data_IF_455029621059
#
_entry.id   IF_455029621059
#
_cell.length_a   1.000
_cell.length_b   1.000
_cell.length_c   1.000
_cell.angle_alpha   90.00
_cell.angle_beta   90.00
_cell.angle_gamma   90.00
#
_symmetry.space_group_name_H-M   'P 1'
#
loop_
_entity.id
_entity.type
_entity.pdbx_description
1 polymer ?
#
# COMPACT_ATOMS: atom_id res chain seq x y z
N UNK A 1 -32.70 -23.31 -2.01
CA UNK A 1 -32.78 -22.09 -1.01
C UNK A 1 -32.72 -22.48 0.25
N UNK A 2 -32.52 -23.48 0.56
CA UNK A 2 -32.29 -23.60 2.28
C UNK A 2 -30.97 -23.43 2.64
N UNK A 3 -29.86 -23.27 2.24
CA UNK A 3 -28.71 -23.04 2.37
C UNK A 3 -28.74 -21.27 2.94
N UNK A 4 -29.46 -20.73 2.03
CA UNK A 4 -29.71 -19.09 2.09
C UNK A 4 -30.80 -18.48 3.03
N UNK A 5 -31.81 -19.28 3.62
CA UNK A 5 -32.53 -18.81 3.90
C UNK A 5 -32.96 -17.76 5.12
N UNK A 6 -31.72 -17.59 5.96
CA UNK A 6 -31.50 -16.79 6.61
C UNK A 6 -30.78 -15.12 6.02
N UNK A 7 -30.76 -15.04 4.60
CA UNK A 7 -30.55 -13.91 4.06
C UNK A 7 -31.13 -12.80 4.66
N UNK A 8 -32.45 -12.77 4.79
CA UNK A 8 -33.62 -11.37 4.96
C UNK A 8 -33.22 -11.22 6.90
N UNK A 9 -32.65 -12.06 7.33
CA UNK A 9 -32.07 -11.63 8.91
C UNK A 9 -30.77 -11.18 8.74
N UNK A 10 -29.81 -11.65 8.30
CA UNK A 10 -28.79 -10.86 7.98
C UNK A 10 -28.88 -9.28 7.49
N UNK A 11 -29.45 -9.01 6.43
CA UNK A 11 -29.87 -7.96 5.84
C UNK A 11 -30.58 -7.13 6.85
N UNK A 12 -31.56 -7.33 7.63
CA UNK A 12 -32.04 -6.74 8.65
C UNK A 12 -31.09 -6.25 9.50
N UNK A 13 -30.22 -7.23 10.09
CA UNK A 13 -29.24 -6.54 10.73
C UNK A 13 -28.26 -5.82 10.57
N UNK A 14 -27.67 -6.02 9.67
CA UNK A 14 -26.71 -4.85 8.81
C UNK A 14 -28.07 -3.55 8.23
N UNK A 15 -28.84 -3.88 8.29
CA UNK A 15 -29.72 -2.42 7.89
C UNK A 15 -30.26 -1.48 9.48
N UNK A 16 -30.18 -2.50 10.72
CA UNK A 16 -29.82 -1.90 12.10
C UNK A 16 -28.85 -0.98 12.24
N UNK A 17 -27.52 -1.77 11.93
CA UNK A 17 -25.92 -1.42 11.96
C UNK A 17 -25.89 -0.16 10.82
N UNK A 18 -26.59 -0.45 10.06
CA UNK A 18 -25.34 0.68 8.75
C UNK A 18 -26.80 1.75 8.28
N UNK A 19 -28.33 1.24 8.90
CA UNK A 19 -29.09 2.57 8.13
C UNK A 19 -29.34 1.95 6.62
N UNK A 20 -30.31 2.43 6.03
CA UNK A 20 -31.53 1.93 5.07
C UNK A 20 -30.58 1.08 4.06
N UNK A 21 -30.78 -0.41 3.33
CA UNK A 21 -30.36 -0.72 2.23
C UNK A 21 -31.13 -0.16 0.57
N UNK A 22 -30.19 0.71 0.46
CA UNK A 22 -30.80 1.60 -0.94
C UNK A 22 -30.69 0.80 -2.21
N UNK A 23 -30.53 -0.58 -2.44
CA UNK A 23 -30.60 -1.32 -3.59
C UNK A 23 -31.52 -2.23 -3.65
N UNK A 24 -32.95 -1.74 -3.52
CA UNK A 24 -34.30 -2.56 -3.84
C UNK A 24 -33.97 -3.90 -3.31
N UNK A 25 -33.14 -4.37 -4.18
CA UNK A 25 -32.76 -6.20 -4.36
C UNK A 25 -31.95 -6.60 -3.71
N UNK A 26 -31.83 -7.69 -2.83
CA UNK A 26 -30.70 -8.27 -2.85
C UNK A 26 -30.92 -10.30 -3.45
N UNK A 27 -30.55 -10.31 -4.55
CA UNK A 27 -30.19 -11.72 -5.00
C UNK A 27 -28.98 -11.83 -4.61
N UNK A 28 -28.92 -13.63 -4.75
CA UNK A 28 -27.77 -14.42 -4.49
C UNK A 28 -27.55 -15.29 -5.73
N UNK A 29 -26.58 -15.10 -6.59
CA UNK A 29 -26.17 -15.59 -7.75
C UNK A 29 -25.23 -17.16 -7.17
N UNK A 30 -25.84 -18.18 -7.22
CA UNK A 30 -24.81 -19.38 -6.29
C UNK A 30 -24.33 -19.60 -8.31
N UNK A 31 -22.83 -19.41 -8.07
CA UNK A 31 -22.08 -19.70 -9.54
C UNK A 31 -21.10 -21.28 -9.32
N UNK A 32 -21.21 -21.31 -10.69
CA UNK A 32 -20.31 -23.16 -10.74
C UNK A 32 -19.41 -22.87 -9.81
N UNK A 33 -18.25 -24.15 -9.20
CA UNK A 33 -17.30 -24.23 -8.83
C UNK A 33 -15.77 -23.80 -8.88
N UNK A 34 -15.96 -23.27 -10.15
CA UNK A 34 -14.66 -22.57 -10.94
C UNK A 34 -15.07 -21.39 -10.63
N UNK A 35 -16.02 -20.58 -9.81
CA UNK A 35 -15.79 -19.06 -9.19
C UNK A 35 -14.70 -18.76 -8.06
N UNK A 36 -13.67 -18.22 -8.29
CA UNK A 36 -12.73 -18.12 -7.44
C UNK A 36 -12.68 -17.73 -6.07
N UNK A 37 -13.98 -17.36 -5.57
CA UNK A 37 -13.65 -16.38 -4.38
C UNK A 37 -14.98 -17.16 -3.39
N UNK A 38 -15.24 -16.87 -2.33
CA UNK A 38 -15.96 -17.12 -1.67
C UNK A 38 -17.51 -16.84 -1.73
N UNK A 39 -17.32 -15.25 -2.31
CA UNK A 39 -18.56 -13.88 -2.64
C UNK A 39 -17.93 -12.87 -2.89
N UNK A 40 -18.56 -12.13 -3.53
CA UNK A 40 -18.38 -10.44 -3.72
C UNK A 40 -19.21 -9.59 -3.07
N UNK A 41 -19.03 -8.81 -3.12
CA UNK A 41 -19.40 -7.48 -2.08
C UNK A 41 -20.29 -7.59 -0.82
N UNK A 42 -20.55 -6.40 -0.28
CA UNK A 42 -21.21 -6.00 1.27
C UNK A 42 -21.72 -4.66 0.39
N UNK A 43 -22.75 -4.23 0.72
CA UNK A 43 -24.13 -3.57 -0.09
C UNK A 43 -23.71 -1.86 0.44
N UNK A 44 -22.92 -2.23 1.79
CA UNK A 44 -22.51 -0.77 2.87
C UNK A 44 -21.10 0.01 2.21
N UNK A 45 -20.17 -1.38 2.70
CA UNK A 45 -18.80 -1.33 3.08
C UNK A 45 -17.87 -1.73 1.46
N UNK A 46 -18.18 -1.02 0.63
CA UNK A 46 -17.50 -1.06 -0.83
C UNK A 46 -18.25 -0.39 -1.75
N UNK A 47 -19.57 -0.75 -1.84
CA UNK A 47 -20.66 -0.59 -2.41
C UNK A 47 -21.34 0.78 -2.46
N UNK A 48 -21.47 1.38 -1.13
CA UNK A 48 -22.37 2.55 -0.78
C UNK A 48 -21.44 3.31 -0.47
N UNK A 49 -20.02 2.88 0.08
CA UNK A 49 -18.81 3.95 0.69
C UNK A 49 -17.51 2.56 -0.36
N UNK A 50 -17.31 3.67 -1.23
CA UNK A 50 -16.05 2.91 -2.42
C UNK A 50 -14.52 3.42 -1.73
N UNK A 51 -13.42 2.54 -1.67
CA UNK A 51 -12.29 3.10 -1.87
C UNK A 51 -12.05 3.93 -2.65
N UNK A 52 -11.15 5.21 -2.66
CA UNK A 52 -10.77 6.23 -3.77
C UNK A 52 -9.71 5.29 -5.30
N UNK A 53 -9.00 4.28 -4.56
CA UNK A 53 -8.25 3.30 -5.06
C UNK A 53 -8.03 2.25 -4.27
N UNK A 54 -6.73 1.48 -5.13
CA UNK A 54 -6.82 -0.38 -4.08
C UNK A 54 -5.78 -0.16 -3.06
N UNK A 55 -5.33 1.05 -3.15
CA UNK A 55 -3.80 1.70 -1.71
C UNK A 55 -5.14 1.45 -1.10
N UNK A 56 -6.26 2.08 -0.85
CA UNK A 56 -7.11 2.07 0.50
C UNK A 56 -8.25 0.85 0.37
N UNK A 57 -7.83 0.10 -0.26
CA UNK A 57 -8.98 -1.15 -0.56
C UNK A 57 -9.18 -1.73 1.45
N UNK A 58 -7.97 -1.34 2.24
CA UNK A 58 -8.21 -2.01 3.88
C UNK A 58 -9.66 -1.11 4.26
N UNK A 59 -10.25 -0.27 3.68
CA UNK A 59 -11.65 0.89 3.49
C UNK A 59 -12.91 0.16 3.36
N UNK A 60 -12.41 -0.99 2.52
CA UNK A 60 -13.64 -1.77 1.66
C UNK A 60 -13.45 -3.04 2.96
N UNK A 61 -13.08 -3.49 2.66
CA UNK A 61 -12.69 -5.19 3.64
C UNK A 61 -12.29 -4.67 4.91
N UNK A 62 -11.37 -3.70 5.44
CA UNK A 62 -11.83 -3.61 6.97
C UNK A 62 -13.03 -3.66 7.84
N UNK A 63 -13.73 -2.81 6.93
CA UNK A 63 -15.13 -2.22 7.64
C UNK A 63 -16.11 -3.52 6.95
N UNK A 64 -15.97 -4.38 6.24
CA UNK A 64 -17.00 -5.65 5.70
C UNK A 64 -16.74 -6.68 7.25
N UNK A 65 -14.97 -6.67 6.93
CA UNK A 65 -15.15 -7.79 7.92
C UNK A 65 -15.85 -7.52 9.40
N UNK A 66 -15.85 -6.09 9.71
CA UNK A 66 -16.31 -5.79 10.78
C UNK A 66 -17.77 -5.89 10.91
N UNK A 67 -18.07 -5.10 10.18
CA UNK A 67 -19.74 -5.75 9.77
C UNK A 67 -20.40 -7.22 10.12
N UNK A 68 -19.55 -7.73 9.04
CA UNK A 68 -19.65 -9.22 9.30
C UNK A 68 -19.50 -9.97 11.01
N UNK A 69 -18.70 -9.77 11.78
CA UNK A 69 -18.61 -9.89 12.90
C UNK A 69 -19.93 -9.15 13.53
N UNK A 70 -20.15 -8.10 13.25
CA UNK A 70 -21.22 -7.44 14.25
C UNK A 70 -22.57 -7.74 14.23
N UNK A 71 -22.56 -8.28 12.71
CA UNK A 71 -24.29 -8.99 12.16
C UNK A 71 -24.10 -10.35 13.42
N UNK A 72 -23.33 -11.00 12.84
CA UNK A 72 -23.01 -12.62 13.50
C UNK A 72 -23.42 -12.24 15.04
N UNK A 73 -22.67 -10.90 15.87
CA UNK A 73 -23.11 -11.01 17.16
C UNK A 73 -24.53 -10.79 17.31
N UNK A 74 -25.04 -10.05 16.50
CA UNK A 74 -26.45 -9.64 16.79
C UNK A 74 -27.19 -10.91 16.56
N UNK A 75 -26.24 -11.84 15.95
CA UNK A 75 -27.83 -13.27 15.51
C UNK A 75 -27.04 -14.22 16.70
N UNK A 76 -26.26 -14.04 17.56
CA UNK A 76 -26.39 -14.75 18.87
C UNK A 76 -25.71 -16.00 18.92
N UNK A 77 -24.81 -16.62 20.06
CA UNK A 77 -24.31 -17.87 19.72
C UNK A 77 -24.63 -19.04 19.58
N UNK A 78 -25.97 -19.71 19.57
CA UNK A 78 -26.66 -20.35 19.03
C UNK A 78 -27.06 -20.63 17.40
N UNK A 79 -26.57 -19.16 16.27
CA UNK A 79 -27.01 -19.54 15.28
C UNK A 79 -25.27 -20.36 14.88
N UNK A 80 -25.55 -21.40 13.84
CA UNK A 80 -24.98 -22.39 13.57
C UNK A 80 -23.90 -21.82 12.96
N UNK A 81 -23.07 -21.12 11.98
CA UNK A 81 -22.44 -20.48 11.74
C UNK A 81 -21.64 -19.03 12.52
N UNK A 82 -21.94 -19.37 13.84
CA UNK A 82 -21.26 -18.52 14.86
C UNK A 82 -19.95 -19.30 15.91
N UNK A 83 -19.93 -20.58 15.27
CA UNK A 83 -19.10 -21.38 15.73
C UNK A 83 -17.82 -21.71 15.35
N UNK A 84 -16.46 -21.21 16.30
CA UNK A 84 -15.63 -22.08 16.28
C UNK A 84 -14.73 -21.60 17.92
N UNK A 85 -15.45 -21.48 19.12
CA UNK A 85 -15.12 -21.99 20.05
C UNK A 85 -13.78 -20.94 20.71
N UNK A 86 -14.03 -20.09 21.66
CA UNK A 86 -13.79 -20.09 23.08
C UNK A 86 -14.92 -19.22 24.08
N UNK A 87 -15.13 -20.05 24.76
CA UNK A 87 -16.09 -19.34 26.47
C UNK A 87 -14.68 -18.40 27.20
N UNK A 88 -15.29 -17.06 27.22
CA UNK A 88 -14.70 -16.37 28.19
C UNK A 88 -15.83 -15.54 29.10
N UNK A 89 -16.52 -16.08 30.14
CA UNK A 89 -17.30 -15.75 30.92
C UNK A 89 -16.82 -14.49 32.14
N UNK A 90 -17.35 -13.63 32.08
CA UNK A 90 -17.15 -12.50 33.07
C UNK A 90 -17.10 -10.90 32.25
N UNK A 91 -17.52 -10.50 32.10
CA UNK A 91 -18.48 -9.20 31.29
C UNK A 91 -16.72 -8.40 30.96
N UNK A 92 -16.85 -8.11 29.44
CA UNK A 92 -15.50 -7.19 28.66
C UNK A 92 -16.37 -5.78 28.97
N UNK A 93 -15.35 -4.59 29.12
CA UNK A 93 -15.04 -3.54 28.69
C UNK A 93 -15.50 -3.08 27.65
N UNK A 94 -15.88 -3.79 25.88
CA UNK A 94 -16.30 -3.27 25.15
C UNK A 94 -17.73 -3.21 25.07
N UNK A 95 -18.35 -3.48 26.18
CA UNK A 95 -20.09 -3.29 25.91
C UNK A 95 -20.14 -2.13 26.02
N UNK A 96 -19.21 -1.06 26.47
CA UNK A 96 -19.59 0.66 26.28
C UNK A 96 -19.03 0.91 24.82
N UNK A 97 -17.69 0.08 23.98
CA UNK A 97 -16.88 0.87 22.98
C UNK A 97 -18.21 0.83 21.60
N UNK A 98 -19.30 -0.28 21.89
CA UNK A 98 -20.48 -1.12 20.93
C UNK A 98 -20.86 0.31 20.04
N UNK A 99 -21.86 1.07 21.02
CA UNK A 99 -22.72 2.03 20.32
C UNK A 99 -22.15 3.27 19.75
N UNK A 100 -20.82 3.77 20.04
CA UNK A 100 -20.07 5.09 20.30
C UNK A 100 -19.95 4.83 18.93
N UNK A 101 -19.05 3.48 18.69
CA UNK A 101 -18.68 2.96 16.91
C UNK A 101 -19.55 2.81 16.29
N UNK A 102 -20.38 2.52 16.24
CA UNK A 102 -22.00 1.92 15.67
C UNK A 102 -22.55 3.22 15.41
N UNK A 103 -22.67 4.16 16.04
CA UNK A 103 -23.11 5.74 15.59
C UNK A 103 -21.93 6.50 14.88
N UNK A 104 -20.97 6.00 15.40
CA UNK A 104 -19.91 7.17 13.93
C UNK A 104 -20.18 5.73 12.42
N UNK A 105 -19.91 4.41 12.61
CA UNK A 105 -20.11 3.96 11.91
C UNK A 105 -21.19 4.63 10.69
N UNK A 106 -22.40 4.68 10.67
CA UNK A 106 -23.84 5.15 10.42
C UNK A 106 -23.20 6.83 9.80
N UNK A 107 -22.72 7.33 10.97
CA UNK A 107 -22.37 8.58 10.56
C UNK A 107 -21.83 8.77 9.46
N UNK A 108 -20.40 7.69 9.29
CA UNK A 108 -19.21 8.01 8.36
C UNK A 108 -19.99 7.33 6.50
N UNK A 109 -20.97 6.02 6.83
CA UNK A 109 -21.21 5.26 5.85
C UNK A 109 -22.35 6.81 5.07
N UNK A 110 -23.30 7.82 6.01
CA UNK A 110 -24.09 8.67 5.33
C UNK A 110 -23.36 9.62 4.93
N UNK A 111 -22.16 10.28 5.63
CA UNK A 111 -21.09 11.08 4.70
C UNK A 111 -20.59 10.62 3.74
N UNK A 112 -20.19 9.71 3.33
CA UNK A 112 -19.34 9.75 2.23
C UNK A 112 -20.35 8.09 0.93
N UNK A 113 -21.54 8.40 2.01
CA UNK A 113 -22.72 7.60 0.42
C UNK A 113 -22.63 8.46 -1.12
N UNK A 114 -22.19 7.07 -1.62
CA UNK A 114 -22.37 7.54 -2.75
C UNK A 114 -21.02 7.83 -3.71
N UNK A 115 -19.63 8.16 -2.78
CA UNK A 115 -18.31 8.70 -2.60
C UNK A 115 -17.48 7.75 -2.52
N UNK A 116 -16.28 8.43 -3.01
CA UNK A 116 -14.85 7.22 -3.31
C UNK A 116 -14.19 7.83 -2.31
N UNK A 117 -13.45 7.42 -1.42
CA UNK A 117 -12.87 8.35 0.06
C UNK A 117 -10.93 7.36 -0.18
N UNK A 118 -9.98 8.14 0.51
CA UNK A 118 -9.15 7.73 0.89
C UNK A 118 -8.58 7.72 2.12
N UNK A 119 -7.75 7.24 2.79
CA UNK A 119 -7.40 6.84 4.19
C UNK A 119 -7.28 8.38 4.79
N UNK A 120 -7.02 9.13 4.16
CA UNK A 120 -6.69 10.53 4.55
C UNK A 120 -8.05 11.18 4.87
N UNK A 121 -9.01 11.28 4.54
CA UNK A 121 -10.36 11.54 4.13
C UNK A 121 -11.14 11.05 5.29
N UNK A 122 -10.73 9.76 5.20
CA UNK A 122 -10.97 8.65 6.76
C UNK A 122 -10.89 9.42 8.08
N UNK A 123 -9.57 9.46 7.98
CA UNK A 123 -8.86 9.63 9.24
C UNK A 123 -9.44 10.67 9.80
N UNK A 124 -9.35 11.98 8.83
CA UNK A 124 -9.77 13.31 9.38
C UNK A 124 -11.34 13.02 9.71
N UNK A 125 -11.91 12.74 8.45
CA UNK A 125 -13.32 12.58 9.22
C UNK A 125 -13.85 11.27 11.03
N UNK A 126 -12.93 10.74 10.62
CA UNK A 126 -12.79 10.34 12.53
C UNK A 126 -12.32 10.99 13.22
N UNK A 127 -10.88 11.18 13.25
CA UNK A 127 -10.38 12.44 14.18
C UNK A 127 -11.78 13.58 14.13
N UNK A 128 -12.20 14.22 13.48
CA UNK A 128 -13.41 15.22 13.38
C UNK A 128 -14.20 14.08 14.52
N UNK A 129 -14.84 13.56 14.12
CA UNK A 129 -15.73 12.19 14.63
C UNK A 129 -15.88 12.49 16.04
N UNK A 130 -14.53 12.18 16.70
CA UNK A 130 -14.20 11.84 18.06
C UNK A 130 -13.30 13.20 18.90
N UNK A 131 -13.58 13.62 17.78
CA UNK A 131 -13.81 15.67 18.14
C UNK A 131 -13.35 16.07 19.63
N UNK A 132 -14.89 15.77 20.16
CA UNK A 132 -15.25 15.60 21.85
C UNK A 132 -15.01 14.81 22.31
N UNK A 133 -14.52 13.29 22.46
CA UNK A 133 -14.69 12.36 23.09
C UNK A 133 -13.19 12.61 24.20
N UNK A 134 -13.58 13.19 24.96
CA UNK A 134 -12.50 13.21 26.43
C UNK A 134 -11.94 12.38 26.92
N UNK A 135 -12.37 10.51 25.97
CA UNK A 135 -11.56 9.54 26.59
C UNK A 135 -10.63 9.44 26.14
N UNK A 136 -10.30 10.11 24.96
CA UNK A 136 -9.43 9.85 24.13
C UNK A 136 -8.31 10.49 23.95
N UNK A 137 -8.88 11.87 24.47
CA UNK A 137 -8.17 13.71 23.83
C UNK A 137 -7.39 13.93 25.02
N UNK A 138 -7.82 14.03 26.26
CA UNK A 138 -7.29 15.23 27.39
C UNK A 138 -6.07 14.53 27.72
N UNK A 139 -5.96 13.43 27.87
CA UNK A 139 -4.20 13.34 28.27
C UNK A 139 -3.21 13.92 27.10
N UNK A 140 -3.31 12.71 26.24
CA UNK A 140 -2.58 12.70 25.40
C UNK A 140 -1.87 13.92 24.49
N UNK A 141 -3.35 14.88 24.18
CA UNK A 141 -3.34 16.13 23.66
C UNK A 141 -2.53 17.19 23.99
N UNK A 142 -2.65 17.06 25.71
CA UNK A 142 -2.03 18.09 26.71
C UNK A 142 -0.84 17.42 26.67
N UNK A 143 -0.15 16.85 26.79
CA UNK A 143 0.92 16.15 26.12
C UNK A 143 1.89 16.25 25.76
N UNK A 144 1.10 16.11 23.96
CA UNK A 144 1.50 16.63 23.02
C UNK A 144 2.16 18.20 22.77
N UNK A 145 1.29 18.92 23.02
CA UNK A 145 1.00 20.45 23.62
C UNK A 145 2.27 20.81 24.19
N UNK A 146 2.77 20.36 25.77
CA UNK A 146 3.77 20.37 26.57
C UNK A 146 5.19 19.91 26.10
N UNK A 147 4.81 18.77 25.10
CA UNK A 147 6.11 18.23 24.30
C UNK A 147 6.85 20.08 23.05
N UNK A 148 5.86 19.93 22.65
CA UNK A 148 6.28 20.68 21.62
C UNK A 148 6.34 22.43 22.46
N UNK A 149 5.87 22.28 23.31
CA UNK A 149 6.29 23.74 24.10
C UNK A 149 7.72 23.46 24.94
N UNK A 150 8.31 24.74 25.52
CA UNK A 150 9.71 24.40 26.00
C UNK A 150 9.81 24.17 27.24
N UNK A 151 8.52 23.20 28.33
CA UNK A 151 8.09 22.91 29.41
C UNK A 151 8.65 21.54 29.37
N UNK A 152 9.48 21.38 30.76
CA UNK A 152 9.87 20.48 31.03
C UNK A 152 9.60 18.80 30.69
N UNK A 153 10.10 17.89 30.49
CA UNK A 153 10.19 16.27 29.88
C UNK A 153 10.24 15.42 30.70
N UNK A 154 9.71 14.77 31.50
CA UNK A 154 9.86 13.62 32.26
C UNK A 154 10.02 12.33 31.48
N UNK A 155 10.23 10.82 32.23
CA UNK A 155 9.75 9.35 31.94
C UNK A 155 8.65 9.36 32.28
N UNK A 156 8.05 9.70 33.48
CA UNK A 156 6.84 9.74 33.95
C UNK A 156 5.84 10.10 32.92
N UNK A 157 5.80 11.08 32.36
CA UNK A 157 4.61 11.80 31.38
C UNK A 157 4.30 10.34 30.65
N UNK A 158 4.90 9.73 29.92
CA UNK A 158 4.69 8.54 28.80
C UNK A 158 4.78 6.73 30.41
N UNK A 159 5.37 6.92 30.88
CA UNK A 159 5.13 5.47 32.17
C UNK A 159 3.65 4.74 31.91
N UNK A 160 2.77 5.56 31.95
CA UNK A 160 0.97 4.94 32.16
C UNK A 160 0.87 4.48 30.87
N UNK A 161 1.29 5.12 29.49
CA UNK A 161 0.76 5.35 28.33
C UNK A 161 0.88 4.10 27.61
N UNK A 162 -0.37 3.29 27.32
CA UNK A 162 -0.11 2.77 26.42
C UNK A 162 0.46 2.37 25.35
N UNK A 163 0.98 1.59 24.20
CA UNK A 163 1.93 1.14 23.16
C UNK A 163 1.02 2.15 22.43
N UNK A 164 -0.73 1.98 22.38
CA UNK A 164 -1.00 2.68 21.20
C UNK A 164 -1.91 4.10 21.54
N UNK A 165 -1.51 4.40 22.80
CA UNK A 165 -1.21 6.10 23.24
C UNK A 165 0.03 6.41 22.96
N UNK A 166 1.00 6.02 23.14
CA UNK A 166 2.33 6.32 22.76
C UNK A 166 2.76 6.37 20.86
N UNK A 167 1.93 5.38 20.36
CA UNK A 167 1.51 5.87 18.91
C UNK A 167 0.93 6.97 18.90
N UNK A 168 -0.13 7.16 19.11
CA UNK A 168 -1.00 8.12 18.88
C UNK A 168 0.03 9.48 19.21
N UNK A 169 0.51 9.86 20.18
CA UNK A 169 1.23 11.21 21.01
C UNK A 169 2.18 11.38 19.76
N UNK A 170 3.12 10.37 19.40
CA UNK A 170 4.17 10.48 18.30
C UNK A 170 3.44 10.77 16.66
N UNK A 171 2.74 9.98 16.80
CA UNK A 171 1.89 10.53 15.23
C UNK A 171 1.66 12.09 15.53
N UNK A 172 0.86 13.00 16.35
CA UNK A 172 0.32 13.89 16.49
C UNK A 172 1.56 14.93 16.45
N UNK A 173 3.03 14.57 17.17
CA UNK A 173 4.30 15.54 16.70
C UNK A 173 4.31 15.21 15.02
N UNK A 174 4.48 14.02 14.69
CA UNK A 174 4.91 13.85 13.26
C UNK A 174 3.87 15.11 11.94
N UNK A 175 2.89 14.97 12.40
CA UNK A 175 1.70 15.61 12.10
C UNK A 175 1.77 17.25 11.90
N UNK A 176 2.86 17.63 13.15
CA UNK A 176 2.76 18.82 13.27
C UNK A 176 4.21 19.83 12.96
N UNK A 177 4.52 20.62 13.45
CA UNK A 177 5.88 21.41 13.17
C UNK A 177 6.67 21.08 13.53
N UNK A 178 7.89 20.58 12.94
CA UNK A 178 9.19 19.39 13.51
C UNK A 178 9.62 20.13 14.67
N UNK A 179 9.74 20.00 15.33
CA UNK A 179 10.69 19.96 16.63
C UNK A 179 12.06 20.32 17.00
N UNK A 180 12.96 21.46 16.97
CA UNK A 180 14.06 21.21 17.24
C UNK A 180 15.08 20.23 17.56
N UNK A 181 16.02 19.95 17.15
CA UNK A 181 16.74 18.80 17.52
C UNK A 181 17.49 18.59 18.88
N UNK A 182 17.18 19.63 19.42
CA UNK A 182 17.75 19.29 21.15
C UNK A 182 16.79 19.26 21.25
N UNK A 183 15.55 19.64 21.14
CA UNK A 183 14.14 19.56 22.15
C UNK A 183 13.63 17.62 21.74
N UNK A 184 13.98 17.42 20.35
CA UNK A 184 13.77 16.05 19.76
C UNK A 184 14.50 15.09 20.83
N UNK A 185 16.02 15.39 20.65
CA UNK A 185 16.93 14.37 21.60
C UNK A 185 16.55 14.23 23.11
N UNK A 186 16.07 15.15 23.73
CA UNK A 186 15.45 15.57 24.79
C UNK A 186 14.41 14.36 25.23
N UNK A 187 13.38 14.27 23.99
CA UNK A 187 11.69 14.46 24.39
C UNK A 187 12.87 12.33 24.11
N UNK A 188 13.57 11.65 23.05
CA UNK A 188 13.89 10.44 22.81
C UNK A 188 14.66 9.72 24.05
N UNK A 189 15.36 10.69 24.73
CA UNK A 189 15.97 10.01 25.91
C UNK A 189 15.50 10.17 26.94
N UNK A 190 14.40 10.99 27.14
CA UNK A 190 13.47 10.94 27.92
C UNK A 190 12.41 9.74 28.22
N UNK A 191 11.66 9.70 26.99
CA UNK A 191 10.88 8.59 26.81
C UNK A 191 11.39 7.16 25.79
N UNK A 192 12.78 7.17 26.08
CA UNK A 192 13.56 5.40 25.95
C UNK A 192 12.72 4.90 24.42
N UNK A 193 12.57 6.31 23.21
CA UNK A 193 12.54 6.06 21.73
C UNK A 193 13.28 5.30 21.14
N UNK A 194 14.87 5.35 21.07
CA UNK A 194 15.54 5.07 20.79
C UNK A 194 15.84 3.23 21.57
N UNK A 195 15.23 2.78 22.18
CA UNK A 195 15.29 1.25 22.69
C UNK A 195 14.13 0.74 22.41
N UNK A 196 12.89 1.32 21.95
CA UNK A 196 11.98 0.67 21.73
C UNK A 196 11.79 -0.40 20.71
N UNK A 197 11.73 -1.33 20.87
CA UNK A 197 11.28 -2.84 20.19
C UNK A 197 10.03 -2.47 19.47
N UNK A 198 9.26 -1.74 19.58
CA UNK A 198 7.65 -1.59 18.62
C UNK A 198 8.01 -0.60 17.42
N UNK A 199 7.85 -1.70 16.22
CA UNK A 199 8.06 -1.61 14.81
C UNK A 199 7.09 -0.37 14.49
N UNK A 200 5.94 0.07 15.52
CA UNK A 200 5.17 1.35 14.66
C UNK A 200 5.38 2.84 15.75
N UNK A 201 6.24 2.35 16.79
CA UNK A 201 6.75 3.65 17.85
C UNK A 201 8.02 4.21 17.05
N UNK A 202 9.16 2.86 16.63
CA UNK A 202 10.06 3.18 16.26
C UNK A 202 10.14 3.96 14.71
N UNK A 203 9.19 3.68 13.56
CA UNK A 203 8.40 4.27 12.73
C UNK A 203 8.50 5.78 12.66
N UNK A 204 7.82 5.91 13.94
CA UNK A 204 7.01 7.75 13.59
C UNK A 204 8.44 8.32 14.54
N UNK A 205 9.39 7.23 15.53
CA UNK A 205 10.19 8.37 16.23
C UNK A 205 11.42 8.48 14.89
N UNK A 206 11.63 7.72 14.30
CA UNK A 206 12.32 7.94 13.19
C UNK A 206 12.18 9.02 12.31
N UNK A 207 10.79 8.70 11.94
CA UNK A 207 10.35 9.81 11.00
C UNK A 207 10.21 11.32 11.46
N UNK A 208 10.24 11.54 12.82
CA UNK A 208 10.42 12.81 13.47
C UNK A 208 11.60 13.24 13.31
N UNK A 209 12.78 12.45 13.81
CA UNK A 209 14.01 12.65 13.13
C UNK A 209 15.04 13.21 12.33
N UNK A 210 14.17 12.61 11.01
CA UNK A 210 13.88 12.63 9.57
C UNK A 210 13.35 14.12 9.08
N UNK A 211 12.45 14.11 9.73
CA UNK A 211 11.37 15.68 9.24
C UNK A 211 11.90 17.20 10.68
N UNK A 212 13.10 16.70 11.40
CA UNK A 212 13.66 17.64 12.33
C UNK A 212 15.22 17.22 12.03
N UNK A 213 15.43 17.24 10.49
CA UNK A 213 16.61 16.80 10.43
C UNK A 213 17.79 16.53 11.09
N UNK A 214 17.59 15.79 12.38
CA UNK A 214 18.72 14.91 12.78
C UNK A 214 19.51 14.00 12.00
N UNK A 215 20.89 14.65 11.54
CA UNK A 215 22.25 14.11 11.02
C UNK A 215 22.65 13.09 12.04
N UNK A 216 22.58 12.87 13.11
CA UNK A 216 23.11 12.19 13.99
C UNK A 216 21.78 10.43 13.61
N UNK A 217 20.54 10.40 13.13
CA UNK A 217 20.27 9.43 13.22
C UNK A 217 19.64 9.04 12.02
N UNK A 218 20.58 9.63 10.99
CA UNK A 218 20.61 9.25 9.13
C UNK A 218 20.63 7.70 9.37
N UNK A 219 21.73 7.13 9.61
CA UNK A 219 22.07 6.00 9.59
C UNK A 219 21.08 5.16 10.72
N UNK A 220 20.35 4.73 10.90
CA UNK A 220 19.35 4.09 12.62
C UNK A 220 18.42 4.33 11.32
N UNK A 221 17.88 5.07 10.62
CA UNK A 221 16.69 5.40 9.62
C UNK A 221 17.14 4.50 8.44
N UNK A 222 18.36 4.72 8.12
CA UNK A 222 18.67 3.51 6.91
C UNK A 222 18.87 1.74 6.92
N UNK A 223 19.13 1.86 8.32
CA UNK A 223 19.35 0.66 8.86
C UNK A 223 17.89 -0.14 9.44
N UNK A 224 17.03 0.87 9.85
CA UNK A 224 15.44 0.42 9.99
C UNK A 224 15.03 0.02 8.50
N UNK A 225 15.01 1.28 7.17
CA UNK A 225 13.96 0.58 6.04
C UNK A 225 14.88 -0.24 4.90
N UNK A 226 16.47 -0.65 5.73
CA UNK A 226 16.81 -1.69 5.23
C UNK A 226 16.29 -3.46 6.21
N UNK A 227 16.39 -3.36 7.29
CA UNK A 227 16.03 -4.57 8.20
C UNK A 227 14.17 -4.13 7.71
N UNK A 228 12.96 -4.07 7.39
CA UNK A 228 11.86 -4.23 7.15
C UNK A 228 11.53 -4.31 5.76
N UNK A 229 10.55 -4.68 5.08
CA UNK A 229 9.95 -4.86 3.68
C UNK A 229 8.85 -4.19 3.67
N UNK A 230 8.25 -3.77 5.02
CA UNK A 230 6.65 -3.45 4.76
C UNK A 230 6.72 -2.00 4.41
N UNK A 231 6.04 -1.84 3.19
CA UNK A 231 6.18 -0.01 2.91
C UNK A 231 5.03 0.68 3.28
N UNK A 232 4.22 0.03 4.18
CA UNK A 232 4.30 1.83 5.34
C UNK A 232 5.07 2.54 6.13
N UNK A 233 6.30 1.43 6.47
CA UNK A 233 7.32 2.30 7.07
C UNK A 233 8.35 2.54 6.16
N UNK A 234 8.52 1.82 4.29
CA UNK A 234 9.85 2.38 4.05
C UNK A 234 9.29 3.41 2.85
N UNK A 235 8.02 3.15 2.70
CA UNK A 235 7.54 4.37 1.77
C UNK A 235 8.12 6.15 2.26
N UNK A 236 7.21 6.02 3.10
CA UNK A 236 7.28 7.02 3.89
C UNK A 236 8.99 8.53 4.49
N UNK A 237 9.52 6.73 4.71
CA UNK A 237 10.62 7.43 5.38
C UNK A 237 11.86 7.47 3.78
N UNK A 238 11.77 6.73 3.25
CA UNK A 238 12.69 7.42 1.49
C UNK A 238 12.26 8.61 1.33
N UNK A 239 10.52 9.02 1.15
CA UNK A 239 10.01 9.93 0.72
C UNK A 239 10.70 11.35 1.55
N UNK A 240 10.68 11.10 2.85
CA UNK A 240 11.41 12.26 3.98
C UNK A 240 12.73 12.52 3.83
N UNK A 241 13.16 11.12 3.63
CA UNK A 241 15.05 11.65 3.31
C UNK A 241 15.16 11.93 1.72
N UNK A 242 14.85 11.64 1.15
CA UNK A 242 14.53 12.28 -0.71
C UNK A 242 14.42 14.08 -0.16
N UNK A 243 13.43 14.09 0.23
CA UNK A 243 12.90 15.41 0.65
C UNK A 243 14.27 16.45 1.08
N UNK A 244 14.89 15.52 1.48
CA UNK A 244 15.72 16.33 2.71
C UNK A 244 17.33 16.05 1.47
N UNK A 245 17.34 17.71 1.08
CA UNK A 245 18.62 18.01 0.30
C UNK A 245 20.06 17.01 0.70
N UNK A 246 20.17 17.85 2.09
CA UNK A 246 21.80 17.30 2.54
C UNK A 246 21.51 15.24 2.41
N UNK A 247 20.89 14.80 2.06
CA UNK A 247 21.10 13.37 2.54
C UNK A 247 20.59 12.47 1.81
N UNK A 248 20.08 13.61 0.93
CA UNK A 248 19.18 12.55 -0.61
C UNK A 248 20.19 11.38 -1.34
N UNK A 249 21.13 12.35 -1.56
CA UNK A 249 22.05 11.05 -2.35
C UNK A 249 22.62 10.07 -1.54
N UNK A 250 22.80 9.81 -0.21
CA UNK A 250 22.67 8.68 0.84
C UNK A 250 21.48 7.84 0.59
N UNK A 251 20.60 8.51 0.40
CA UNK A 251 18.97 7.94 0.39
C UNK A 251 19.10 7.13 -0.86
N UNK A 252 19.20 7.93 -1.96
CA UNK A 252 19.31 7.31 -3.33
C UNK A 252 20.28 6.48 -3.34
N UNK A 253 21.27 6.29 -2.82
CA UNK A 253 22.90 5.22 -2.97
C UNK A 253 22.46 4.00 -1.92
N UNK A 254 21.98 4.18 -0.86
CA UNK A 254 21.53 3.32 -0.24
C UNK A 254 20.21 2.26 -0.71
N UNK A 255 19.11 2.93 -1.11
CA UNK A 255 17.82 2.36 -1.89
C UNK A 255 18.77 1.63 -3.43
N UNK A 256 19.09 1.69 -4.56
CA UNK A 256 20.52 1.74 -5.14
C UNK A 256 20.62 0.07 -4.61
N UNK A 257 21.58 0.02 -3.73
CA UNK A 257 22.24 -0.46 -2.97
C UNK A 257 21.98 -2.34 -2.66
N UNK A 258 20.66 -1.68 -2.46
CA UNK A 258 19.71 -2.73 -1.57
C UNK A 258 18.21 -3.13 -2.57
N UNK A 259 18.07 -2.79 -3.70
CA UNK A 259 16.86 -2.76 -4.56
C UNK A 259 16.82 -4.35 -4.96
N UNK A 260 17.44 -4.56 -5.15
CA UNK A 260 17.64 -6.27 -5.79
C UNK A 260 16.70 -6.74 -4.30
N UNK A 261 17.42 -6.68 -3.12
CA UNK A 261 16.63 -7.53 -1.78
C UNK A 261 15.78 -7.14 -1.58
N UNK A 262 14.80 -6.06 -2.15
CA UNK A 262 13.50 -5.67 -1.98
C UNK A 262 12.28 -6.73 -2.80
N UNK A 263 11.42 -7.09 -1.67
CA UNK A 263 10.48 -7.89 -2.61
C UNK A 263 9.76 -6.51 -3.97
N UNK A 264 10.27 -7.59 -4.84
CA UNK A 264 8.99 -6.97 -6.51
C UNK A 264 8.08 -6.09 -5.71
N UNK A 265 6.96 -6.57 -5.08
CA UNK A 265 5.59 -6.03 -5.21
C UNK A 265 6.28 -4.47 -4.58
N UNK A 266 7.25 -4.55 -3.26
CA UNK A 266 7.28 -3.58 -2.91
C UNK A 266 8.16 -2.33 -3.77
N UNK A 267 8.87 -2.63 -4.63
CA UNK A 267 9.09 -1.79 -5.59
C UNK A 267 7.92 -1.35 -6.91
N UNK A 268 6.82 -1.86 -7.15
CA UNK A 268 5.82 -2.36 -8.51
C UNK A 268 5.02 -2.82 -8.06
N UNK A 269 4.19 -3.71 -7.41
CA UNK A 269 3.51 -4.99 -8.22
C UNK A 269 2.77 -5.54 -7.15
N UNK A 270 1.64 -4.79 -6.90
CA UNK A 270 0.44 -5.65 -6.01
C UNK A 270 -1.26 -5.48 -7.21
N UNK A 271 -0.90 -4.72 -8.18
CA UNK A 271 -2.20 -4.71 -9.07
C UNK A 271 -1.94 -4.92 -10.55
N UNK A 272 -0.71 -5.41 -10.66
CA UNK A 272 -0.65 -6.29 -11.91
C UNK A 272 -0.37 -7.72 -12.08
N UNK A 273 -0.86 -8.01 -10.67
CA UNK A 273 -0.81 -9.45 -10.60
C UNK A 273 -2.14 -9.56 -10.95
N UNK A 274 -3.31 -8.80 -10.68
CA UNK A 274 -4.41 -9.55 -11.04
C UNK A 274 -5.18 -8.92 -11.77
N UNK A 275 -4.51 -7.58 -12.14
CA UNK A 275 -5.44 -7.06 -13.63
C UNK A 275 -4.55 -7.04 -14.80
N UNK A 276 -5.20 -7.13 -16.41
CA UNK A 276 -5.12 -7.05 -17.45
C UNK A 276 -4.09 -6.06 -17.61
N UNK A 277 -3.34 -6.31 -17.74
CA UNK A 277 -1.48 -5.07 -18.13
C UNK A 277 -1.36 -5.22 -19.82
N UNK A 278 -0.93 -3.91 -20.30
CA UNK A 278 -1.24 -3.64 -21.98
C UNK A 278 0.36 -3.59 -22.21
N UNK A 279 1.03 -4.47 -23.04
CA UNK A 279 1.75 -4.75 -23.64
C UNK A 279 2.46 -4.93 -25.09
N UNK A 280 3.37 -3.86 -25.11
CA UNK A 280 4.08 -4.08 -26.14
C UNK A 280 5.38 -4.61 -26.48
N UNK A 281 5.18 -5.79 -27.72
CA UNK A 281 6.36 -6.22 -27.99
C UNK A 281 6.75 -5.51 -29.50
N UNK A 282 8.21 -5.18 -29.19
CA UNK A 282 8.85 -4.60 -30.53
C UNK A 282 9.06 -6.04 -31.47
N UNK A 283 8.86 -5.95 -32.83
CA UNK A 283 8.89 -7.16 -33.20
C UNK A 283 10.13 -6.92 -34.77
N UNK A 284 10.56 -5.77 -34.44
CA UNK A 284 12.17 -5.32 -35.31
C UNK A 284 13.46 -6.63 -34.92
N UNK A 285 13.32 -6.80 -36.18
CA UNK A 285 14.33 -8.23 -36.01
C UNK A 285 13.98 -9.18 -35.39
N UNK A 286 13.27 -9.66 -35.18
CA UNK A 286 12.66 -10.70 -34.23
C UNK A 286 12.33 -11.38 -35.54
N UNK A 287 12.36 -13.13 -34.76
CA UNK A 287 11.89 -14.46 -35.50
C UNK A 287 10.23 -14.21 -34.87
N UNK A 288 8.99 -14.40 -35.77
CA UNK A 288 8.23 -14.61 -35.52
C UNK A 288 7.55 -16.07 -34.90
N UNK A 289 8.35 -17.21 -34.38
CA UNK A 289 8.20 -18.33 -34.16
C UNK A 289 8.70 -18.14 -32.53
N UNK A 290 9.71 -17.62 -32.56
CA UNK A 290 10.27 -17.73 -30.90
C UNK A 290 9.70 -16.61 -30.37
N UNK A 291 9.32 -15.47 -30.96
CA UNK A 291 8.74 -14.56 -30.15
C UNK A 291 6.73 -15.05 -29.95
N UNK A 292 6.73 -15.77 -30.87
CA UNK A 292 5.42 -16.15 -30.03
C UNK A 292 4.80 -17.34 -29.07
N UNK A 293 6.57 -17.47 -28.83
CA UNK A 293 6.23 -18.43 -27.66
C UNK A 293 6.54 -17.84 -26.50
N UNK A 294 7.29 -16.48 -26.55
CA UNK A 294 7.23 -15.34 -25.03
C UNK A 294 6.02 -14.96 -25.03
N UNK A 295 5.10 -14.25 -26.33
CA UNK A 295 4.06 -13.49 -25.97
C UNK A 295 2.62 -14.71 -25.31
N UNK A 296 2.41 -15.43 -25.71
CA UNK A 296 1.76 -16.73 -25.62
C UNK A 296 1.83 -16.82 -24.32
N UNK A 297 3.29 -16.76 -23.21
CA UNK A 297 3.15 -16.68 -21.61
C UNK A 297 2.37 -15.63 -21.04
N UNK A 298 2.35 -14.44 -22.05
CA UNK A 298 2.08 -12.99 -21.34
C UNK A 298 0.30 -12.92 -21.78
N UNK A 299 0.07 -13.66 -23.07
CA UNK A 299 -1.26 -13.43 -23.06
C UNK A 299 -2.13 -14.57 -22.41
N UNK A 300 -1.66 -15.36 -21.63
CA UNK A 300 -1.92 -16.69 -21.06
C UNK A 300 -1.98 -16.69 -19.62
N UNK A 301 -1.49 -15.17 -19.38
CA UNK A 301 -1.12 -15.32 -17.74
C UNK A 301 -0.20 -15.85 -17.13
N UNK A 302 0.84 -16.71 -17.88
CA UNK A 302 1.70 -17.16 -17.07
C UNK A 302 2.83 -17.23 -16.56
N UNK A 303 2.96 -15.44 -17.05
CA UNK A 303 4.36 -14.69 -16.23
C UNK A 303 3.83 -14.47 -15.11
N UNK A 304 2.79 -14.33 -14.18
CA UNK A 304 1.83 -13.49 -13.21
C UNK A 304 2.65 -14.15 -11.96
N UNK A 305 2.87 -13.72 -10.83
CA UNK A 305 3.35 -14.22 -9.45
C UNK A 305 2.62 -15.39 -9.38
N UNK A 306 1.01 -15.32 -9.49
CA UNK A 306 -0.34 -15.88 -8.86
C UNK A 306 -0.83 -16.15 -9.93
N UNK A 307 -0.64 -17.31 -11.03
CA UNK A 307 -1.64 -18.21 -11.78
C UNK A 307 -2.19 -19.17 -11.60
N UNK A 308 -3.56 -19.24 -12.11
CA UNK A 308 -4.40 -20.57 -12.31
C UNK A 308 -5.09 -20.89 -13.23
N UNK A 309 -5.27 -22.36 -13.79
CA UNK A 309 -5.45 -22.45 -15.29
C UNK A 309 -6.82 -22.05 -15.57
N UNK A 310 -7.90 -22.15 -14.43
CA UNK A 310 -8.95 -21.43 -14.85
C UNK A 310 -9.26 -19.90 -14.82
N UNK A 311 -8.40 -19.10 -14.25
CA UNK A 311 -8.52 -17.71 -14.06
C UNK A 311 -8.06 -17.02 -15.37
N UNK A 312 -8.96 -16.14 -16.33
CA UNK A 312 -9.09 -15.39 -17.21
C UNK A 312 -8.01 -14.30 -16.86
N UNK A 313 -6.80 -14.37 -16.28
CA UNK A 313 -5.55 -12.87 -16.38
C UNK A 313 -5.00 -12.83 -17.42
N UNK A 314 -5.12 -13.37 -18.36
CA UNK A 314 -4.03 -13.32 -19.35
C UNK A 314 -3.83 -11.19 -19.65
N UNK A 315 -2.90 -11.02 -20.42
CA UNK A 315 -2.71 -9.86 -20.48
C UNK A 315 -2.92 -9.38 -22.19
N UNK A 316 -3.09 -8.14 -22.34
CA UNK A 316 -3.46 -7.80 -23.44
C UNK A 316 -2.18 -7.74 -24.13
N UNK A 317 -1.76 -8.56 -25.39
CA UNK A 317 -0.28 -7.84 -25.73
C UNK A 317 -0.45 -7.96 -26.98
N UNK A 318 -0.46 -5.95 -27.38
CA UNK A 318 -0.67 -5.73 -28.73
C UNK A 318 1.02 -5.63 -29.21
N UNK A 319 0.84 -6.33 -31.15
CA UNK A 319 2.13 -6.64 -32.01
C UNK A 319 1.96 -5.12 -32.24
N UNK A 320 3.27 -4.15 -32.20
CA UNK A 320 3.23 -3.24 -32.62
C UNK A 320 4.44 -2.78 -33.77
N UNK A 321 4.22 -3.09 -35.10
CA UNK A 321 5.44 -2.99 -35.89
C UNK A 321 4.79 -1.65 -36.97
N UNK A 322 5.83 -0.55 -36.49
CA UNK A 322 6.03 0.95 -36.68
C UNK A 322 7.19 0.94 -37.85
N UNK A 323 6.95 1.18 -38.93
CA UNK A 323 7.64 0.81 -40.29
C UNK A 323 9.09 1.82 -39.72
N UNK A 324 9.31 2.94 -38.72
CA UNK A 324 10.49 3.87 -38.41
C UNK A 324 10.35 3.55 -37.06
N UNK A 325 9.92 2.71 -36.22
CA UNK A 325 10.03 2.10 -35.07
C UNK A 325 9.34 3.73 -34.01
N UNK A 326 8.57 4.31 -34.56
CA UNK A 326 7.99 5.72 -33.65
C UNK A 326 6.72 4.76 -33.07
N UNK A 327 6.64 4.90 -31.95
CA UNK A 327 5.17 4.52 -31.37
C UNK A 327 4.61 5.93 -30.59
N UNK A 328 2.93 6.10 -31.66
CA UNK A 328 2.42 7.22 -31.40
C UNK A 328 2.20 7.30 -30.01
N UNK A 329 2.04 8.76 -29.81
CA UNK A 329 1.93 8.83 -28.20
C UNK A 329 0.57 8.16 -27.30
N UNK A 330 -0.33 8.94 -27.63
CA UNK A 330 -2.01 8.16 -27.46
C UNK A 330 -1.37 6.16 -27.15
N UNK A 331 -0.48 5.87 -27.75
CA UNK A 331 -0.36 4.37 -27.31
C UNK A 331 0.39 4.11 -26.23
N UNK A 332 1.53 5.12 -26.46
CA UNK A 332 2.53 4.68 -24.96
C UNK A 332 2.06 5.41 -23.81
N UNK A 333 0.65 6.23 -23.82
CA UNK A 333 -0.20 6.21 -22.76
C UNK A 333 -0.67 5.43 -22.16
N UNK A 334 -1.27 4.55 -23.12
CA UNK A 334 -1.50 3.06 -22.56
C UNK A 334 -0.89 1.58 -22.18
N UNK A 335 0.24 1.94 -22.54
CA UNK A 335 1.31 0.82 -22.07
C UNK A 335 1.75 0.84 -20.49
N UNK A 336 0.86 -0.30 -20.21
CA UNK A 336 1.59 -0.41 -18.71
C UNK A 336 3.18 -1.21 -18.48
N UNK A 337 3.61 -2.01 -20.01
CA UNK A 337 4.63 -2.67 -19.76
C UNK A 337 5.01 -3.28 -21.07
N UNK A 338 6.45 -3.35 -21.08
CA UNK A 338 7.38 -4.08 -22.51
C UNK A 338 8.41 -4.87 -22.16
N UNK A 339 7.42 -6.32 -23.43
CA UNK A 339 7.80 -7.19 -23.45
C UNK A 339 9.77 -6.94 -24.30
N UNK A 340 10.67 -7.93 -23.35
CA UNK A 340 11.94 -7.84 -23.54
C UNK A 340 11.91 -8.26 -25.38
N UNK A 341 12.99 -8.24 -26.34
CA UNK A 341 13.31 -8.19 -27.02
C UNK A 341 14.07 -9.88 -26.95
N UNK A 342 14.00 -10.63 -27.80
CA UNK A 342 14.69 -12.14 -27.75
C UNK A 342 15.86 -11.72 -28.49
N UNK A 343 16.20 -11.35 -29.57
CA UNK A 343 17.00 -10.45 -30.18
C UNK A 343 17.73 -8.95 -30.04
N UNK A 344 18.47 -8.79 -29.93
CA UNK A 344 19.19 -7.26 -29.74
C UNK A 344 19.17 -6.89 -31.64
N UNK A 345 18.59 -5.85 -31.61
CA UNK A 345 18.80 -5.35 -32.88
C UNK A 345 20.32 -4.59 -33.11
N UNK A 346 21.09 -5.42 -34.55
CA UNK A 346 22.27 -5.13 -34.36
C UNK A 346 22.28 -3.34 -34.65
N UNK A 347 22.84 -2.95 -34.31
CA UNK A 347 23.21 -1.48 -34.49
C UNK A 347 24.64 -1.25 -36.03
N UNK A 348 24.12 -0.71 -36.87
CA UNK A 348 25.00 -0.48 -37.63
C UNK A 348 26.60 -0.09 -37.31
N UNK A 349 27.48 -0.06 -37.98
CA UNK A 349 28.87 0.51 -37.85
C UNK A 349 28.82 2.07 -37.91
N UNK A 350 27.95 2.48 -38.89
CA UNK A 350 28.00 4.21 -39.18
C UNK A 350 26.87 4.74 -38.22
N UNK A 351 26.53 3.97 -37.50
CA UNK A 351 25.71 4.72 -36.31
C UNK A 351 26.60 4.22 -34.87
N UNK A 352 27.42 3.95 -34.51
CA UNK A 352 28.15 3.58 -33.42
C UNK A 352 28.81 4.91 -33.26
N UNK A 353 29.45 5.56 -32.10
CA UNK A 353 30.33 6.95 -31.83
C UNK A 353 31.45 6.58 -31.93
N UNK A 354 31.98 6.78 -32.65
CA UNK A 354 33.69 7.27 -33.09
C UNK A 354 34.48 6.85 -31.78
N UNK A 355 34.38 7.34 -30.77
CA UNK A 355 35.10 7.08 -29.59
C UNK A 355 34.89 5.44 -29.37
N UNK A 356 33.44 5.06 -29.45
CA UNK A 356 33.38 3.47 -29.39
C UNK A 356 33.87 3.01 -30.54
N UNK A 357 33.87 2.89 -31.48
CA UNK A 357 34.43 2.53 -32.26
C UNK A 357 36.02 2.10 -32.11
N UNK A 358 36.60 3.18 -31.79
CA UNK A 358 38.10 3.34 -31.59
C UNK A 358 38.56 2.38 -29.98
N UNK A 359 37.42 2.17 -29.32
CA UNK A 359 37.71 1.30 -28.20
C UNK A 359 37.61 -0.36 -28.32
N UNK A 360 36.97 -0.48 -29.46
CA UNK A 360 37.38 -2.02 -30.03
C UNK A 360 38.41 -2.54 -30.38
N UNK A 361 38.60 -3.85 -29.68
CA UNK A 361 40.14 -4.63 -30.04
C UNK A 361 40.17 -4.59 -31.83
N UNK A 362 40.98 -4.02 -31.76
CA UNK A 362 42.08 -4.11 -33.06
C UNK A 362 42.64 -5.01 -33.45
N UNK A 363 42.06 -5.93 -34.16
CA UNK A 363 42.89 -7.10 -34.42
C UNK A 363 44.26 -7.00 -35.49
N UNK A 364 43.99 -5.86 -36.18
CA UNK A 364 45.62 -5.40 -36.87
C UNK A 364 45.41 -4.06 -37.01
N UNK A 365 46.62 -3.17 -36.91
CA UNK A 365 46.54 -2.16 -36.53
C UNK A 365 47.48 -2.09 -38.05
N UNK A 366 46.70 -1.06 -38.89
CA UNK A 366 47.79 -1.07 -39.88
C UNK A 366 48.52 0.14 -40.14
N UNK A 367 49.32 0.31 -41.07
CA UNK A 367 50.61 1.23 -40.89
C UNK A 367 50.17 2.70 -41.36
N UNK A 368 50.69 3.61 -41.29
CA UNK A 368 50.12 5.06 -41.77
C UNK A 368 50.27 4.94 -43.39
N UNK A 369 51.05 4.10 -44.01
CA UNK A 369 51.31 4.49 -45.15
C UNK A 369 50.07 3.59 -46.27
N UNK A 370 49.25 2.48 -45.21
CA UNK A 370 47.96 1.52 -45.63
C UNK A 370 47.12 2.03 -46.87
N UNK A 371 47.38 2.17 -48.28
CA UNK A 371 46.44 2.44 -49.23
C UNK A 371 45.35 1.13 -49.53
N UNK A 372 44.30 0.95 -48.89
CA UNK A 372 43.17 -0.03 -49.44
C UNK A 372 43.19 0.33 -51.11
N UNK A 373 43.56 -1.11 -52.06
CA UNK A 373 43.69 -0.57 -53.25
C UNK A 373 41.90 -1.12 -53.83
#
# INVERSE_FOLDING_TARGET
AWEFAETEKYLQAAERLCGPYVWTQYDLLVLPPSFPYGGMENPWTGNLVTNRNFEHFWLNEGFTVFLERKVNDELGSDNPFTKLVVDLKGKHPDDAFSTVFDDFLRSYLNKFAQKSLDTDQFKAYLLNYFKDNEQLKTAVSALAGRVRSAAPVSAEDVRALTPHQMIYLLQMLVDSVPLSVDRLREVGDKYKLNTSKNAEIQYRWLRLCVRSKDTARVDDVLQFVNAQGRMKYVRPLYRDLYAWEEVRARAVDNFLAHERYMMHVSAYTQWATFARTWHVFDCKWQDPYESANVIKKYLMGLHKPIYHPMNDCGDVVRLFIYPDGKIPENILENVSNQIRQLKQVPTRLDHIPEEEVQKFPKVMEYPEDYVLK
#
